data_IF_878667724811
#
_entry.id   IF_878667724811
#
_cell.length_a   1.000
_cell.length_b   1.000
_cell.length_c   1.000
_cell.angle_alpha   90.00
_cell.angle_beta   90.00
_cell.angle_gamma   90.00
#
_symmetry.space_group_name_H-M   'P 1'
#
loop_
_entity.id
_entity.type
_entity.pdbx_description
1 polymer ?
#
# COMPACT_ATOMS: atom_id res chain seq x y z
N UNK A 1 -21.43 -15.14 -12.63
CA UNK A 1 -20.99 -15.26 -11.60
C UNK A 1 -19.73 -13.70 -11.85
N UNK A 2 -19.74 -12.58 -11.03
CA UNK A 2 -18.80 -11.87 -11.78
C UNK A 2 -17.47 -12.03 -11.70
N UNK A 3 -16.97 -11.61 -13.16
CA UNK A 3 -15.70 -11.85 -13.63
C UNK A 3 -14.45 -11.13 -12.53
N UNK A 4 -14.08 -12.21 -11.66
CA UNK A 4 -12.73 -11.01 -10.75
C UNK A 4 -10.91 -10.48 -11.26
N UNK A 5 -11.39 -9.12 -10.98
CA UNK A 5 -10.39 -8.43 -11.78
C UNK A 5 -9.05 -9.59 -11.44
N UNK A 6 -8.44 -9.50 -12.53
CA UNK A 6 -6.82 -10.04 -12.62
C UNK A 6 -5.61 -8.97 -11.83
N UNK A 7 -4.20 -9.81 -11.70
CA UNK A 7 -3.43 -8.98 -10.68
C UNK A 7 -3.05 -8.00 -11.86
N UNK A 8 -3.17 -8.75 -13.38
CA UNK A 8 -3.11 -7.81 -15.00
C UNK A 8 -3.52 -6.31 -14.31
N UNK A 9 -5.29 -6.67 -14.27
CA UNK A 9 -6.13 -5.82 -14.22
C UNK A 9 -6.44 -4.87 -13.06
N UNK A 10 -5.53 -5.07 -11.88
CA UNK A 10 -4.87 -4.26 -10.67
C UNK A 10 -4.12 -3.04 -11.34
N UNK A 11 -2.80 -4.03 -11.49
CA UNK A 11 -1.62 -3.51 -12.15
C UNK A 11 -1.85 -2.52 -13.35
N UNK A 12 -2.60 -2.30 -14.14
CA UNK A 12 -2.83 -1.50 -14.84
C UNK A 12 -3.92 -0.17 -14.23
N UNK A 13 -4.96 -0.57 -13.51
CA UNK A 13 -5.76 0.49 -12.71
C UNK A 13 -4.44 1.39 -12.08
N UNK A 14 -3.82 0.85 -11.45
CA UNK A 14 -2.66 1.28 -11.02
C UNK A 14 -1.80 2.33 -11.93
N UNK A 15 -1.25 1.85 -12.93
CA UNK A 15 -0.60 2.19 -13.80
C UNK A 15 -0.97 3.66 -13.76
N UNK A 16 -2.45 3.80 -14.02
CA UNK A 16 -3.58 5.00 -14.34
C UNK A 16 -3.64 5.95 -12.92
N UNK A 17 -3.25 4.99 -11.97
CA UNK A 17 -3.15 6.17 -10.37
C UNK A 17 -2.09 6.99 -10.55
N UNK A 18 -0.82 5.89 -10.93
CA UNK A 18 0.83 6.97 -10.66
C UNK A 18 1.46 7.98 -12.17
N UNK A 19 0.53 7.29 -13.28
CA UNK A 19 0.68 8.45 -13.93
C UNK A 19 -0.19 9.89 -13.64
N UNK A 20 -1.21 9.39 -12.94
CA UNK A 20 -2.12 10.73 -12.83
C UNK A 20 -1.63 11.58 -11.29
N UNK A 21 -1.06 10.73 -10.52
CA UNK A 21 -0.98 11.40 -9.21
C UNK A 21 0.85 11.66 -9.30
N UNK A 22 1.83 11.37 -9.89
CA UNK A 22 3.38 10.82 -9.93
C UNK A 22 3.87 12.03 -10.75
N UNK A 23 4.44 13.03 -11.12
CA UNK A 23 4.95 13.74 -11.65
C UNK A 23 6.83 13.40 -11.82
N UNK A 24 7.19 13.11 -11.14
CA UNK A 24 8.99 12.89 -10.67
C UNK A 24 9.18 11.28 -10.79
N UNK A 25 10.00 10.53 -11.36
CA UNK A 25 10.36 9.15 -10.83
C UNK A 25 9.26 8.64 -10.69
N UNK A 26 7.81 8.31 -12.07
CA UNK A 26 7.17 7.18 -11.87
C UNK A 26 7.81 6.06 -12.35
N UNK A 27 8.91 5.94 -13.04
CA UNK A 27 9.76 4.74 -13.13
C UNK A 27 9.77 3.67 -12.07
N UNK A 28 9.89 4.28 -10.82
CA UNK A 28 9.94 3.32 -9.75
C UNK A 28 9.07 2.26 -9.72
N UNK A 29 7.91 3.29 -9.91
CA UNK A 29 6.38 2.07 -9.76
C UNK A 29 6.89 1.35 -11.31
N UNK A 30 6.67 1.59 -12.40
CA UNK A 30 6.84 0.74 -13.45
C UNK A 30 7.96 -0.22 -13.58
N UNK A 31 9.24 0.22 -13.09
CA UNK A 31 10.16 -0.64 -13.29
C UNK A 31 10.60 -1.62 -11.98
N UNK A 32 9.99 -1.36 -10.64
CA UNK A 32 10.01 -1.63 -9.65
C UNK A 32 9.13 -2.79 -8.76
N UNK A 33 8.46 -1.43 -8.42
CA UNK A 33 6.94 -2.19 -7.85
C UNK A 33 6.26 -2.92 -8.31
N UNK A 34 5.64 -2.53 -9.87
CA UNK A 34 5.21 -3.26 -10.92
C UNK A 34 5.45 -4.63 -10.98
N UNK A 35 7.12 -4.78 -11.45
CA UNK A 35 6.99 -6.58 -11.03
C UNK A 35 6.86 -7.27 -9.56
N UNK A 36 7.39 -6.25 -8.59
CA UNK A 36 6.78 -6.96 -7.30
C UNK A 36 5.52 -7.43 -7.26
N UNK A 37 4.58 -6.40 -7.57
CA UNK A 37 3.26 -6.46 -7.35
C UNK A 37 2.85 -7.62 -8.17
N UNK A 38 3.10 -7.74 -9.29
CA UNK A 38 2.76 -8.93 -10.30
C UNK A 38 3.74 -10.20 -10.00
N UNK A 39 3.89 -10.31 -9.02
CA UNK A 39 4.83 -11.43 -8.40
C UNK A 39 3.43 -12.74 -8.07
N UNK A 40 3.64 -14.13 -8.47
CA UNK A 40 2.69 -15.17 -7.63
C UNK A 40 2.30 -15.10 -6.76
N UNK A 41 3.36 -15.45 -5.17
CA UNK A 41 3.05 -15.07 -4.30
C UNK A 41 2.24 -13.57 -3.45
N UNK A 42 2.42 -12.57 -4.49
CA UNK A 42 1.61 -11.56 -3.84
C UNK A 42 0.24 -11.28 -4.69
N UNK A 43 -0.43 -12.54 -5.82
CA UNK A 43 -1.64 -12.46 -6.39
C UNK A 43 -2.70 -12.19 -5.44
N UNK A 44 -3.60 -11.42 -5.55
CA UNK A 44 -5.17 -11.35 -4.64
C UNK A 44 -4.63 -11.03 -3.16
N UNK A 45 -3.61 -10.71 -2.90
CA UNK A 45 -3.19 -10.11 -1.30
C UNK A 45 -3.68 -8.75 -1.62
N UNK A 46 -4.11 -8.41 -0.44
CA UNK A 46 -4.23 -6.44 -0.21
C UNK A 46 -2.93 -5.84 -0.14
N UNK A 47 -3.39 -4.60 -0.82
CA UNK A 47 -2.20 -3.35 -0.97
C UNK A 47 -2.46 -2.45 -0.67
N UNK A 48 -1.65 -1.45 -0.84
CA UNK A 48 -1.83 -0.26 -0.62
C UNK A 48 -0.70 0.66 -1.38
N UNK A 49 -1.32 1.47 -1.93
CA UNK A 49 -0.72 2.73 -2.98
C UNK A 49 -0.35 3.49 -2.17
N UNK A 50 0.80 4.08 -1.84
CA UNK A 50 0.86 5.75 -1.46
C UNK A 50 1.75 6.52 -2.41
N UNK A 51 1.02 7.87 -2.57
CA UNK A 51 1.56 8.69 -3.96
C UNK A 51 1.86 9.85 -3.66
N UNK A 52 2.71 10.87 -4.11
CA UNK A 52 3.00 12.22 -3.59
C UNK A 52 3.73 12.48 -5.23
N UNK A 53 4.02 13.64 -5.91
CA UNK A 53 4.27 14.11 -6.86
C UNK A 53 5.71 13.75 -7.13
N UNK A 54 6.58 13.41 -6.50
CA UNK A 54 7.59 12.54 -6.20
C UNK A 54 7.92 11.33 -6.54
N UNK A 55 6.74 10.63 -6.21
CA UNK A 55 7.01 9.01 -6.28
C UNK A 55 5.66 8.43 -5.75
N UNK A 56 6.08 7.32 -5.57
CA UNK A 56 5.17 6.34 -4.77
C UNK A 56 5.89 5.26 -4.18
N UNK A 57 4.92 4.45 -3.45
CA UNK A 57 4.95 3.51 -2.30
C UNK A 57 4.19 2.60 -2.74
N UNK A 58 4.55 0.91 -2.72
CA UNK A 58 3.93 -0.31 -2.67
C UNK A 58 3.87 -0.71 -1.52
N UNK A 59 2.68 -0.87 -0.61
CA UNK A 59 2.74 -2.26 0.31
C UNK A 59 1.82 -3.18 0.21
N UNK A 60 2.37 -4.23 -0.20
CA UNK A 60 1.51 -5.36 0.24
C UNK A 60 1.36 -5.70 1.57
N UNK A 61 -0.10 -5.75 2.14
CA UNK A 61 -0.31 -5.84 3.08
C UNK A 61 -0.57 -7.69 3.36
N UNK A 62 -0.88 -8.26 4.75
CA UNK A 62 -1.02 -9.98 5.18
C UNK A 62 -0.35 -10.48 4.43
N UNK A 63 0.69 -10.86 5.13
CA UNK A 63 1.54 -11.88 3.83
C UNK A 63 2.65 -11.40 2.97
N UNK A 64 2.32 -10.06 2.50
CA UNK A 64 2.74 -9.44 1.74
C UNK A 64 4.36 -9.55 1.28
N UNK A 65 5.01 -9.95 0.38
CA UNK A 65 6.60 -9.98 0.61
C UNK A 65 7.28 -9.09 0.48
N UNK A 66 6.62 -7.62 0.62
CA UNK A 66 7.27 -6.24 0.70
C UNK A 66 6.73 -6.02 2.23
N UNK A 67 5.56 -6.59 3.35
CA UNK A 67 5.42 -6.07 4.62
C UNK A 67 6.42 -5.64 5.71
N UNK A 68 7.61 -5.11 5.21
CA UNK A 68 8.48 -4.85 6.53
C UNK A 68 8.38 -3.67 6.86
N UNK A 69 9.36 -3.73 7.95
CA UNK A 69 9.35 -2.29 8.69
C UNK A 69 9.65 -0.79 7.91
N UNK A 70 11.00 -1.13 6.44
CA UNK A 70 11.26 -0.29 5.71
C UNK A 70 10.10 0.25 4.85
N UNK A 71 9.57 -0.87 4.59
CA UNK A 71 8.18 -0.41 3.47
C UNK A 71 6.97 0.19 4.42
N UNK A 72 6.55 -0.01 5.21
CA UNK A 72 5.68 0.63 6.21
C UNK A 72 6.07 1.66 6.73
N UNK A 73 7.61 2.31 6.71
CA UNK A 73 8.12 3.73 7.29
C UNK A 73 8.33 4.46 5.93
N UNK A 74 8.58 4.08 4.70
CA UNK A 74 8.39 4.81 3.25
C UNK A 74 6.97 5.09 3.18
N UNK A 75 5.77 4.52 3.47
CA UNK A 75 4.25 4.58 3.24
C UNK A 75 4.00 5.99 4.18
N UNK A 76 4.17 5.50 5.48
CA UNK A 76 4.26 6.22 6.78
C UNK A 76 4.62 7.38 7.05
N UNK A 77 5.85 7.12 6.95
CA UNK A 77 6.88 8.42 7.71
C UNK A 77 7.34 9.42 6.29
N UNK A 78 8.77 9.96 6.31
CA UNK A 78 8.48 11.25 6.40
C UNK A 78 8.22 11.83 4.67
N UNK A 79 8.30 10.59 3.85
CA UNK A 79 8.62 11.06 2.45
C UNK A 79 7.24 11.90 1.64
N UNK A 80 6.05 11.96 3.02
CA UNK A 80 5.08 13.16 2.74
C UNK A 80 4.53 12.92 1.35
N UNK A 81 3.87 11.44 1.43
CA UNK A 81 2.71 10.98 0.59
C UNK A 81 1.52 11.57 0.81
N UNK A 82 0.79 12.27 -0.15
CA UNK A 82 -0.35 12.83 0.14
C UNK A 82 -1.33 11.97 -0.82
N UNK A 83 -1.41 11.39 -1.03
CA UNK A 83 -2.78 10.05 -1.53
C UNK A 83 -2.72 9.14 -1.08
N UNK A 84 -3.26 8.16 -0.47
CA UNK A 84 -3.40 6.54 -0.30
C UNK A 84 -4.44 6.53 -0.55
N UNK A 85 -4.26 4.49 -1.33
CA UNK A 85 -5.15 3.70 -2.62
C UNK A 85 -4.95 2.47 -1.41
N UNK A 86 -5.94 1.92 -1.46
CA UNK A 86 -6.47 0.39 -0.88
C UNK A 86 -7.40 -0.13 -1.59
N UNK A 87 -6.69 -1.41 -2.28
CA UNK A 87 -7.46 -2.49 -2.24
C UNK A 87 -7.68 -3.71 -1.22
N UNK A 88 -8.48 -4.82 -0.91
CA UNK A 88 -8.43 -6.06 -0.84
C UNK A 88 -9.18 -7.46 -1.60
N UNK A 89 -8.25 -7.46 -2.85
CA UNK A 89 -8.71 -8.41 -3.70
C UNK A 89 -9.96 -9.63 -3.51
N UNK A 90 -9.11 -10.30 -2.39
CA UNK A 90 -9.79 -11.56 -1.51
C UNK A 90 -10.36 -11.11 -0.31
N UNK A 91 -11.40 -9.85 -0.28
CA UNK A 91 -11.96 -9.81 0.82
C UNK A 91 -13.94 -10.18 0.41
N UNK A 92 -13.93 -11.39 0.47
CA UNK A 92 -15.36 -12.04 0.19
C UNK A 92 -16.34 -11.73 1.04
N UNK A 93 -15.99 -10.64 2.09
CA UNK A 93 -17.33 -10.52 2.97
C UNK A 93 -17.82 -8.98 2.95
N UNK A 94 -17.20 -8.23 2.23
CA UNK A 94 -17.76 -6.77 1.76
C UNK A 94 -17.55 -6.64 0.25
N UNK A 95 -18.66 -6.48 -0.45
CA UNK A 95 -18.40 -6.84 -1.98
C UNK A 95 -17.62 -5.41 -2.61
N UNK A 96 -17.68 -4.26 -2.02
CA UNK A 96 -16.86 -2.83 -3.16
C UNK A 96 -15.44 -3.11 -2.67
N UNK A 97 -14.67 -4.60 -1.94
CA UNK A 97 -13.21 -4.08 -1.29
C UNK A 97 -12.44 -4.57 -2.25
N UNK A 98 -13.10 -5.08 -4.01
CA UNK A 98 -12.53 -5.10 -4.95
C UNK A 98 -12.21 -4.08 -5.87
N UNK A 99 -12.82 -3.18 -5.05
CA UNK A 99 -11.72 -1.76 -6.33
C UNK A 99 -10.91 -0.80 -5.41
N UNK A 100 -10.16 -0.39 -6.02
CA UNK A 100 -8.96 0.80 -5.79
C UNK A 100 -9.44 1.83 -5.67
N UNK A 101 -10.27 2.11 -3.90
CA UNK A 101 -10.22 3.63 -3.55
C UNK A 101 -9.51 4.20 -2.63
N UNK A 102 -9.61 5.54 -2.63
CA UNK A 102 -8.49 6.35 -2.24
C UNK A 102 -9.20 6.51 -0.78
N UNK A 103 -8.17 6.52 0.23
CA UNK A 103 -8.57 6.58 1.93
C UNK A 103 -7.35 7.63 2.37
N UNK A 104 -8.20 8.62 3.84
CA UNK A 104 -7.15 9.16 4.24
C UNK A 104 -5.85 8.21 4.86
N UNK A 105 -4.45 9.57 5.17
CA UNK A 105 -3.11 8.57 5.50
C UNK A 105 -3.72 7.82 7.13
N UNK A 106 -5.18 8.52 7.87
CA UNK A 106 -5.57 7.79 8.92
C UNK A 106 -5.65 6.49 8.96
N UNK A 107 -6.82 6.39 7.84
CA UNK A 107 -6.89 5.10 7.50
C UNK A 107 -6.03 4.33 6.91
N UNK A 108 -5.24 4.60 6.46
CA UNK A 108 -4.02 3.78 5.68
C UNK A 108 -3.25 3.03 7.63
N UNK A 109 -2.85 4.19 8.03
CA UNK A 109 -2.55 3.92 9.56
C UNK A 109 -3.04 2.49 10.13
N UNK A 110 -4.73 2.85 10.20
CA UNK A 110 -5.36 1.92 10.81
C UNK A 110 -5.20 0.54 9.92
N UNK A 111 -5.44 1.01 8.65
CA UNK A 111 -5.35 -0.86 7.85
C UNK A 111 -4.10 -1.55 8.25
N UNK A 112 -2.87 -0.76 8.41
CA UNK A 112 -1.26 -1.25 8.49
C UNK A 112 -1.32 -1.44 9.98
N UNK A 113 -1.87 -1.17 11.08
CA UNK A 113 -2.19 -1.26 12.29
C UNK A 113 -2.80 -2.50 12.97
N UNK A 114 -3.92 -3.09 11.58
CA UNK A 114 -4.48 -4.18 12.21
C UNK A 114 -3.74 -5.29 11.68
N UNK A 115 -3.11 -5.10 10.54
CA UNK A 115 -1.50 -5.99 10.30
C UNK A 115 -0.48 -6.50 10.83
N UNK A 116 -0.21 -5.76 12.11
CA UNK A 116 1.14 -5.81 12.38
C UNK A 116 1.28 -7.11 13.62
N UNK A 117 1.97 -7.99 13.53
CA UNK A 117 2.16 -8.47 14.97
C UNK A 117 2.15 -7.77 16.31
N UNK A 118 1.56 -8.34 17.38
CA UNK A 118 1.44 -7.50 19.09
C UNK A 118 2.54 -7.14 19.78
N UNK A 119 3.22 -7.44 19.15
CA UNK A 119 4.70 -6.71 19.76
C UNK A 119 5.43 -4.85 18.95
N UNK A 120 4.76 -4.76 17.57
CA UNK A 120 4.86 -3.97 16.63
C UNK A 120 4.00 -3.05 16.96
N UNK A 121 4.48 -1.40 17.36
CA UNK A 121 3.76 -0.58 17.74
C UNK A 121 4.18 1.05 16.20
N UNK A 122 2.88 1.80 15.85
CA UNK A 122 3.14 2.62 15.17
C UNK A 122 3.38 3.86 16.32
N UNK A 123 4.28 4.82 16.34
CA UNK A 123 4.35 5.90 17.31
C UNK A 123 4.11 7.17 16.04
N UNK A 124 3.24 7.70 16.43
CA UNK A 124 2.85 9.11 15.54
C UNK A 124 3.67 10.04 16.37
N UNK A 125 5.01 10.55 15.31
CA UNK A 125 6.02 11.75 15.79
C UNK A 125 5.01 12.94 15.79
N UNK A 126 5.63 14.04 16.61
CA UNK A 126 5.09 15.34 16.92
C UNK A 126 4.50 15.82 15.34
N UNK A 127 5.33 15.24 14.10
CA UNK A 127 5.21 16.46 13.17
C UNK A 127 4.04 15.68 12.45
N UNK A 128 3.43 14.99 12.74
CA UNK A 128 2.29 14.38 11.75
C UNK A 128 2.63 13.14 11.05
N UNK A 129 3.88 12.38 10.90
CA UNK A 129 4.39 10.96 10.48
C UNK A 129 4.25 10.27 11.50
N UNK A 130 3.92 8.99 11.06
CA UNK A 130 4.17 7.67 11.76
C UNK A 130 5.18 6.97 11.46
N UNK A 131 6.04 6.54 12.63
CA UNK A 131 7.18 5.41 12.28
C UNK A 131 6.82 3.95 13.47
N UNK A 132 6.88 3.09 12.77
CA UNK A 132 7.06 1.61 13.33
C UNK A 132 8.18 1.40 13.93
N UNK A 133 7.67 1.20 15.00
CA UNK A 133 9.07 0.95 15.93
C UNK A 133 8.69 -0.80 16.76
N UNK A 134 9.54 -1.76 16.16
CA UNK A 134 9.76 -3.07 17.29
C UNK A 134 10.09 -2.29 18.54
N UNK A 135 9.54 -2.42 19.63
CA UNK A 135 9.38 -2.28 20.94
C UNK A 135 9.90 -3.83 21.62
N UNK A 136 11.16 -3.93 21.79
CA UNK A 136 11.23 -5.38 22.38
C UNK A 136 10.69 -5.21 23.90
N UNK A 137 10.43 -6.24 24.55
CA UNK A 137 9.57 -5.92 25.80
C UNK A 137 10.80 -5.77 27.37
#
# INVERSE_FOLDING_TARGET
MEKRKSQEEYACEIDGIILRDVTCHQNDWFKFDRPIFLLPENRNKSFLIATRSTGCELLMLSGGSNFTEGQINRVLGPLGNERFHICHPNAYMLRNNADIREISGLQAVKEISFQLPNDWFLINKRNGNWELRNLPR
#
